data_IF_182219553789
#
_entry.id   IF_182219553789
#
_cell.length_a   1.000
_cell.length_b   1.000
_cell.length_c   1.000
_cell.angle_alpha   90.00
_cell.angle_beta   90.00
_cell.angle_gamma   90.00
#
_symmetry.space_group_name_H-M   'P 1'
#
loop_
_entity.id
_entity.type
_entity.pdbx_description
1 polymer ?
#
# COMPACT_ATOMS: atom_id res chain seq x y z
N UNK A 1 -12.18 -22.55 -3.52
CA UNK A 1 -12.01 -21.19 -3.00
C UNK A 1 -11.58 -21.04 -1.96
N UNK A 2 -10.34 -20.52 -2.02
CA UNK A 2 -8.80 -21.68 -1.76
C UNK A 2 -7.65 -20.80 -1.86
N UNK A 3 -6.96 -20.62 -0.60
CA UNK A 3 -5.52 -20.32 -0.10
C UNK A 3 -5.56 -18.91 0.00
N UNK A 4 -6.50 -18.15 -1.49
CA UNK A 4 -6.33 -16.47 -1.34
C UNK A 4 -7.13 -15.54 -0.68
N UNK A 5 -7.93 -16.25 -0.19
CA UNK A 5 -9.21 -15.77 0.91
C UNK A 5 -9.17 -15.73 2.07
N UNK A 6 -8.25 -16.37 2.44
CA UNK A 6 -7.31 -16.94 3.68
C UNK A 6 -6.35 -16.62 4.21
N UNK A 7 -5.63 -15.77 3.05
CA UNK A 7 -4.35 -15.15 2.96
C UNK A 7 -4.83 -13.33 3.10
N UNK A 8 -6.07 -12.54 2.13
CA UNK A 8 -6.46 -11.56 2.59
C UNK A 8 -6.88 -11.70 3.70
N UNK A 9 -7.59 -12.71 4.38
CA UNK A 9 -8.14 -12.05 5.97
C UNK A 9 -7.07 -12.14 6.84
N UNK A 10 -6.15 -12.83 6.66
CA UNK A 10 -4.83 -12.86 7.75
C UNK A 10 -3.94 -11.82 7.44
N UNK A 11 -4.07 -10.97 6.08
CA UNK A 11 -3.52 -9.97 6.10
C UNK A 11 -3.64 -8.86 6.32
N UNK A 12 -5.32 -8.49 6.20
CA UNK A 12 -6.51 -7.31 6.57
C UNK A 12 -6.35 -7.15 8.40
N UNK A 13 -5.43 -8.78 9.07
CA UNK A 13 -5.56 -8.45 10.41
C UNK A 13 -3.99 -8.10 10.58
N UNK A 14 -3.49 -8.42 10.23
CA UNK A 14 -1.75 -7.96 10.36
C UNK A 14 -1.55 -6.87 9.74
N UNK A 15 -2.26 -5.81 8.88
CA UNK A 15 -2.28 -4.57 8.63
C UNK A 15 -2.92 -3.95 9.43
N UNK A 16 -4.07 -4.65 10.23
CA UNK A 16 -4.77 -3.62 11.47
C UNK A 16 -3.97 -3.57 12.68
N UNK A 17 -3.29 -4.58 12.83
CA UNK A 17 -2.32 -4.71 14.30
C UNK A 17 -1.37 -4.53 14.24
N UNK A 18 -0.46 -4.26 12.40
CA UNK A 18 1.16 -3.09 12.39
C UNK A 18 0.56 -1.92 12.05
N UNK A 19 -0.43 -1.35 11.71
CA UNK A 19 -1.11 -0.01 11.64
C UNK A 19 -0.63 0.85 13.12
N UNK A 20 -1.40 0.23 14.25
CA UNK A 20 -1.21 0.69 15.58
C UNK A 20 0.59 1.15 15.59
N UNK A 21 1.21 0.09 15.57
CA UNK A 21 3.27 0.21 15.80
C UNK A 21 3.19 1.05 14.81
N UNK A 22 3.15 1.31 13.55
CA UNK A 22 3.35 2.14 13.06
C UNK A 22 2.92 3.57 13.44
N UNK A 23 1.70 4.21 13.54
CA UNK A 23 1.21 5.23 13.95
C UNK A 23 2.07 5.85 15.45
N UNK A 24 1.78 4.85 16.24
CA UNK A 24 2.85 5.24 17.84
C UNK A 24 3.84 5.38 16.85
N UNK A 25 4.76 4.60 16.24
CA UNK A 25 6.51 5.39 16.10
C UNK A 25 6.28 6.46 15.57
N UNK A 26 5.23 7.28 13.71
CA UNK A 26 5.36 8.25 13.49
C UNK A 26 4.97 9.20 14.47
N UNK A 27 4.28 9.26 15.40
CA UNK A 27 3.73 10.30 16.46
C UNK A 27 4.94 10.49 17.06
N UNK A 28 5.88 9.41 17.69
CA UNK A 28 7.08 9.38 18.15
C UNK A 28 8.42 10.42 17.73
N UNK A 29 8.52 10.29 16.11
CA UNK A 29 9.34 10.91 15.51
C UNK A 29 8.62 12.54 14.96
N UNK A 30 7.46 12.58 15.24
CA UNK A 30 6.90 14.28 14.52
C UNK A 30 6.35 13.97 13.64
N UNK A 31 6.18 12.94 12.87
CA UNK A 31 5.50 12.93 11.54
C UNK A 31 4.02 12.87 11.94
N UNK A 32 3.74 14.27 10.88
CA UNK A 32 2.50 14.05 10.84
C UNK A 32 1.61 13.46 9.59
N UNK A 33 2.35 13.08 8.80
CA UNK A 33 1.50 12.76 7.47
C UNK A 33 2.93 11.92 6.49
N UNK A 34 2.46 10.47 6.24
CA UNK A 34 3.60 9.78 5.61
C UNK A 34 2.37 9.65 4.01
N UNK A 35 2.88 10.20 2.40
CA UNK A 35 1.99 9.63 1.36
C UNK A 35 3.24 8.29 0.92
N UNK A 36 2.25 8.05 -0.28
CA UNK A 36 2.77 6.75 -0.66
C UNK A 36 2.30 6.64 -2.13
N UNK A 37 3.07 7.43 -2.65
CA UNK A 37 2.67 6.92 -4.47
C UNK A 37 2.91 5.85 -5.22
N UNK A 38 2.27 5.15 -5.98
CA UNK A 38 2.31 4.00 -6.45
C UNK A 38 1.73 4.43 -8.18
N UNK A 39 2.42 3.73 -9.17
CA UNK A 39 1.73 3.62 -10.59
C UNK A 39 2.41 2.52 -11.20
N UNK A 40 2.02 1.97 -11.76
CA UNK A 40 2.47 0.77 -12.80
C UNK A 40 1.87 0.52 -14.25
N UNK A 41 2.06 -0.06 -14.97
CA UNK A 41 1.04 -0.73 -16.35
C UNK A 41 2.10 -1.80 -16.98
N UNK A 42 1.38 -2.58 -17.60
CA UNK A 42 1.84 -3.87 -18.04
C UNK A 42 2.20 -4.95 -17.26
N UNK A 43 3.04 -5.27 -17.06
CA UNK A 43 3.91 -5.86 -16.32
C UNK A 43 5.05 -4.98 -14.88
N UNK A 44 4.98 -4.12 -15.20
CA UNK A 44 5.48 -3.26 -14.17
C UNK A 44 4.95 -2.37 -13.24
N UNK A 45 5.20 -1.98 -11.67
CA UNK A 45 4.40 -1.36 -11.09
C UNK A 45 5.07 -1.16 -9.69
N UNK A 46 4.95 -0.51 -8.68
CA UNK A 46 5.48 -0.18 -7.39
C UNK A 46 5.26 1.25 -7.31
N UNK A 47 6.10 1.38 -5.44
CA UNK A 47 6.01 2.49 -5.39
C UNK A 47 6.85 3.80 -5.96
N UNK A 48 6.38 4.68 -6.39
CA UNK A 48 7.32 6.02 -7.39
C UNK A 48 7.91 6.89 -6.30
N UNK A 49 6.72 7.12 -5.29
CA UNK A 49 7.04 8.59 -4.11
C UNK A 49 7.10 8.06 -3.11
N UNK A 50 7.69 8.31 -2.17
CA UNK A 50 7.27 7.84 -0.42
C UNK A 50 7.96 9.75 0.42
N UNK A 51 6.85 10.33 0.35
CA UNK A 51 6.88 11.63 1.14
C UNK A 51 6.16 11.84 2.76
N UNK A 52 7.24 12.52 3.66
CA UNK A 52 6.96 12.83 4.94
C UNK A 52 6.66 14.43 5.02
N UNK A 53 5.59 14.37 6.05
CA UNK A 53 5.19 15.79 6.61
C UNK A 53 5.41 16.02 8.09
N UNK A 54 6.07 16.78 8.63
CA UNK A 54 6.87 17.60 7.80
C UNK A 54 8.17 17.10 7.53
N UNK A 55 8.81 18.07 6.96
CA UNK A 55 9.46 17.56 5.59
C UNK A 55 11.13 16.70 6.08
N UNK A 56 11.31 17.76 7.29
CA UNK A 56 12.48 17.32 8.21
C UNK A 56 12.52 16.51 9.11
N UNK A 57 11.20 15.77 9.74
CA UNK A 57 11.48 14.76 9.99
C UNK A 57 12.28 13.35 9.04
N UNK A 58 12.47 12.24 10.10
CA UNK A 58 13.03 11.17 9.64
C UNK A 58 11.98 9.55 9.89
N UNK A 59 11.87 8.88 9.10
CA UNK A 59 11.65 7.43 9.44
C UNK A 59 12.48 6.25 9.43
N UNK A 60 13.76 6.32 10.27
CA UNK A 60 14.60 6.14 10.29
C UNK A 60 14.82 4.94 11.62
N UNK A 61 13.83 4.44 11.52
CA UNK A 61 13.53 3.54 12.80
C UNK A 61 13.18 2.31 12.81
N UNK A 62 13.48 1.03 13.60
CA UNK A 62 13.15 -0.19 13.70
C UNK A 62 11.99 -0.20 14.66
N UNK A 63 10.99 -1.08 14.11
CA UNK A 63 9.47 -1.67 14.65
C UNK A 63 9.87 -2.76 14.52
N UNK A 64 8.87 -3.60 15.77
CA UNK A 64 8.53 -5.00 15.83
C UNK A 64 6.99 -5.22 15.29
N UNK A 65 6.79 -6.03 14.30
CA UNK A 65 5.30 -6.06 13.32
C UNK A 65 5.54 -7.45 12.84
N UNK A 66 4.18 -7.74 12.36
CA UNK A 66 3.99 -9.10 12.46
C UNK A 66 4.13 -9.17 10.57
N UNK A 67 4.68 -10.19 10.56
CA UNK A 67 5.39 -10.42 8.77
C UNK A 67 4.39 -11.88 8.34
N UNK A 68 3.62 -11.73 7.40
CA UNK A 68 3.21 -12.85 7.05
C UNK A 68 3.44 -13.08 5.51
N UNK A 69 3.81 -14.20 4.87
CA UNK A 69 4.26 -14.87 3.66
C UNK A 69 3.23 -16.07 3.19
N UNK A 70 2.99 -15.65 1.89
CA UNK A 70 1.78 -16.01 0.94
C UNK A 70 2.72 -18.01 1.25
N UNK A 71 1.46 -18.81 1.73
CA UNK A 71 1.29 -19.76 2.25
C UNK A 71 1.64 -20.35 2.93
N UNK A 72 2.33 -19.67 3.83
CA UNK A 72 2.11 -19.73 5.54
C UNK A 72 1.29 -19.13 6.24
N UNK A 73 -0.18 -18.91 6.69
CA UNK A 73 -0.78 -18.09 7.13
C UNK A 73 -0.45 -17.86 8.70
N UNK A 74 0.68 -17.98 9.27
CA UNK A 74 1.19 -17.89 10.70
C UNK A 74 2.32 -17.04 10.34
N UNK A 75 1.23 -15.84 10.91
CA UNK A 75 2.25 -14.11 11.33
C UNK A 75 3.63 -14.54 12.72
N UNK A 76 4.30 -14.28 11.54
CA UNK A 76 5.87 -13.70 12.49
C UNK A 76 5.97 -12.51 13.06
N UNK A 77 6.73 -12.77 14.19
CA UNK A 77 7.24 -11.35 14.61
C UNK A 77 8.53 -11.23 14.09
N UNK A 78 9.21 -9.60 13.50
CA UNK A 78 9.72 -9.36 12.67
C UNK A 78 10.63 -7.71 13.00
N UNK A 79 11.63 -7.26 13.21
CA UNK A 79 12.41 -6.23 13.67
C UNK A 79 12.63 -5.67 12.19
N UNK A 80 11.95 -4.45 11.63
CA UNK A 80 12.02 -4.26 10.26
C UNK A 80 12.52 -2.37 10.25
N UNK A 81 12.70 -1.69 9.37
CA UNK A 81 12.37 -0.31 9.14
C UNK A 81 11.08 -0.06 9.02
N UNK A 82 10.74 1.20 9.97
CA UNK A 82 9.37 1.82 10.06
C UNK A 82 9.01 1.92 8.25
N UNK A 83 9.70 2.60 7.74
CA UNK A 83 9.49 3.04 6.33
C UNK A 83 9.06 1.78 4.93
N UNK A 84 9.81 0.56 5.46
CA UNK A 84 9.11 -0.79 4.69
C UNK A 84 8.19 -1.63 5.31
N UNK A 85 7.76 -1.08 6.48
CA UNK A 85 6.39 -1.45 7.20
C UNK A 85 5.24 -0.82 6.12
N UNK A 86 5.56 1.13 6.43
CA UNK A 86 4.62 1.93 5.66
C UNK A 86 4.38 0.99 4.04
N UNK A 87 5.67 1.10 3.27
CA UNK A 87 5.61 0.33 1.79
C UNK A 87 4.65 -0.78 1.68
N UNK A 88 5.34 -1.75 2.47
CA UNK A 88 4.51 -2.86 2.54
C UNK A 88 3.18 -3.11 2.91
N UNK A 89 2.58 -2.20 3.90
CA UNK A 89 1.47 -2.00 4.60
C UNK A 89 0.59 -1.37 3.01
N UNK A 90 0.91 -0.26 2.64
CA UNK A 90 -0.05 0.53 1.34
C UNK A 90 0.21 -0.06 0.47
N UNK A 91 0.84 -1.32 0.02
CA UNK A 91 0.63 -1.66 -1.46
C UNK A 91 -0.07 -3.19 -0.91
N UNK A 92 0.00 -3.72 0.04
CA UNK A 92 -1.28 -4.98 0.66
C UNK A 92 -2.70 -4.12 1.02
N UNK A 93 -2.65 -2.56 1.06
CA UNK A 93 -4.18 -2.12 1.08
C UNK A 93 -4.07 -1.91 -0.29
N UNK A 94 -3.57 -1.68 -1.52
CA UNK A 94 -3.67 -1.65 -2.65
C UNK A 94 -4.04 -3.13 -3.57
N UNK A 95 -3.16 -3.88 -3.10
CA UNK A 95 -3.34 -4.98 -4.00
C UNK A 95 -5.07 -5.77 -3.23
N UNK A 96 -5.12 -5.70 -1.98
CA UNK A 96 -6.90 -5.90 -1.18
C UNK A 96 -7.89 -5.37 -2.37
N UNK A 97 -7.72 -4.18 -2.44
CA UNK A 97 -9.27 -3.45 -2.64
C UNK A 97 -9.36 -3.29 -4.66
N UNK A 98 -8.03 -3.16 -4.76
CA UNK A 98 -7.32 -3.28 -6.46
C UNK A 98 -6.47 -3.90 -6.79
N UNK A 99 -6.98 -5.23 -6.26
CA UNK A 99 -5.52 -6.20 -6.58
C UNK A 99 -5.71 -6.08 -8.24
N UNK A 100 -4.71 -6.21 -9.20
CA UNK A 100 -4.28 -6.82 -11.07
C UNK A 100 -4.36 -5.15 -10.89
N UNK A 101 -4.30 -3.89 -10.64
CA UNK A 101 -4.36 -3.04 -11.02
C UNK A 101 -2.95 -2.65 -12.24
N UNK A 102 -1.96 -3.38 -11.93
CA UNK A 102 -0.93 -2.93 -13.22
C UNK A 102 -1.53 -3.63 -14.46
N UNK A 103 -2.78 -4.39 -14.52
CA UNK A 103 -2.57 -5.14 -15.55
C UNK A 103 -3.40 -4.05 -16.75
N UNK A 104 -2.64 -4.22 -18.37
CA UNK A 104 -3.08 -3.81 -19.32
C UNK A 104 -2.40 -2.46 -19.16
N UNK A 105 -3.34 -1.15 -19.45
CA UNK A 105 -3.26 0.46 -19.07
C UNK A 105 -2.43 0.55 -17.60
N UNK A 106 -2.74 -0.17 -17.07
CA UNK A 106 -2.10 -0.07 -15.53
C UNK A 106 -3.19 0.83 -14.76
N UNK A 107 -2.58 1.38 -13.98
CA UNK A 107 -2.95 2.62 -12.69
C UNK A 107 -2.07 3.36 -11.87
N UNK A 108 -2.24 4.20 -11.17
CA UNK A 108 -1.80 4.39 -9.56
C UNK A 108 -2.80 4.93 -8.66
N UNK A 109 -2.07 5.58 -7.52
CA UNK A 109 -2.83 6.25 -6.71
C UNK A 109 -2.11 6.44 -5.95
N UNK A 110 -2.75 7.23 -4.80
CA UNK A 110 -1.77 7.54 -3.09
C UNK A 110 -2.54 6.85 -2.45
N UNK A 111 -1.64 6.57 -1.27
CA UNK A 111 -1.87 6.00 0.49
C UNK A 111 -1.68 6.93 1.36
N UNK A 112 -2.23 7.82 1.98
CA UNK A 112 -1.90 8.83 3.02
C UNK A 112 -2.06 8.19 3.93
N UNK A 113 -1.24 8.20 5.40
CA UNK A 113 -1.70 8.18 6.47
C UNK A 113 -1.26 8.97 7.25
N UNK A 114 -2.41 9.42 7.47
CA UNK A 114 -2.69 10.57 8.42
C UNK A 114 -2.56 10.62 9.89
N UNK A 115 -1.29 10.73 10.43
CA UNK A 115 -0.77 10.47 12.02
C UNK A 115 -1.49 10.94 13.46
N UNK A 116 -2.50 12.12 12.83
CA UNK A 116 -3.35 12.96 13.74
C UNK A 116 -4.42 12.57 14.08
N UNK A 117 -5.41 11.90 13.15
CA UNK A 117 -6.38 11.37 13.01
C UNK A 117 -6.21 9.39 13.00
N UNK A 118 -5.09 9.19 13.15
CA UNK A 118 -4.89 7.36 12.72
C UNK A 118 -4.86 7.08 11.26
N UNK A 119 -5.82 7.94 10.34
CA UNK A 119 -6.47 7.31 9.43
C UNK A 119 -5.64 6.97 8.08
N UNK A 120 -5.47 5.90 7.96
CA UNK A 120 -5.21 4.88 6.01
C UNK A 120 -6.50 6.02 5.19
N UNK A 121 -6.12 6.61 4.05
CA UNK A 121 -6.78 6.67 2.79
C UNK A 121 -6.35 6.30 1.64
N UNK A 122 -6.95 5.54 0.91
CA UNK A 122 -6.71 5.26 -0.49
C UNK A 122 -7.26 5.89 -1.48
N UNK A 123 -6.20 6.35 -2.18
CA UNK A 123 -7.02 7.09 -3.45
C UNK A 123 -6.23 6.10 -4.76
N UNK A 124 -7.39 6.18 -5.81
CA UNK A 124 -7.25 5.25 -6.80
C UNK A 124 -7.32 5.65 -8.28
N UNK A 125 -6.88 5.74 -9.13
CA UNK A 125 -7.47 5.77 -10.32
C UNK A 125 -6.30 4.86 -11.29
N UNK A 126 -7.49 4.57 -12.57
CA UNK A 126 -7.23 3.76 -13.88
C UNK A 126 -7.00 4.08 -15.08
N UNK A 127 -5.96 3.89 -15.44
CA UNK A 127 -5.31 4.16 -17.07
C UNK A 127 -6.18 3.39 -17.70
N UNK A 128 -7.19 4.08 -19.06
CA UNK A 128 -7.95 3.71 -19.67
C UNK A 128 -8.00 4.34 -20.94
N UNK A 129 -8.17 3.36 -21.60
CA UNK A 129 -7.63 3.92 -23.58
C UNK A 129 -9.24 3.25 -23.95
N UNK A 130 -9.83 4.56 -24.42
CA UNK A 130 -11.08 4.20 -25.12
C UNK A 130 -10.55 4.61 -26.57
N UNK A 131 -11.66 3.26 -27.55
CA UNK A 131 -11.71 3.50 -28.88
C UNK A 131 -12.82 3.43 -29.64
N UNK A 132 -13.50 4.39 -30.60
CA UNK A 132 -14.76 4.50 -31.39
C UNK A 132 -13.93 4.25 -32.65
N UNK A 133 -14.59 3.30 -33.35
CA UNK A 133 -14.95 2.70 -34.97
C UNK A 133 -15.94 2.59 -35.46
N UNK A 134 -15.98 3.41 -36.85
CA UNK A 134 -16.85 3.31 -38.00
C UNK A 134 -16.57 2.81 -38.99
N UNK A 135 -17.37 1.59 -39.37
CA UNK A 135 -16.85 1.54 -41.00
C UNK A 135 -18.25 1.75 -41.80
N UNK A 136 -17.92 3.16 -42.93
CA UNK A 136 -18.73 3.56 -44.45
C UNK A 136 -18.38 2.61 -45.31
N UNK A 137 -19.22 1.94 -46.32
CA UNK A 137 -18.83 1.54 -47.40
C UNK A 137 -19.33 2.46 -48.66
N UNK A 138 -18.34 2.93 -49.30
CA UNK A 138 -18.73 3.70 -51.02
C UNK A 138 -19.10 3.08 -52.07
#
# INVERSE_FOLDING_TARGET
MSSYQDYEKAERKVISENREVVFDALQELGVTSVTVVYEGSGDSGGIEDFSILPADCSVEKEVVVQDLVWGNNTPEKKTVQIKEVIENTSMGIVAIDHGGWENNEGGGGEVTWDVETRVITLEHYDYVVERNYSTSLY
#
